data_IF_823758195759
#
_entry.id   IF_823758195759
#
_cell.length_a   1.000
_cell.length_b   1.000
_cell.length_c   1.000
_cell.angle_alpha   90.00
_cell.angle_beta   90.00
_cell.angle_gamma   90.00
#
_symmetry.space_group_name_H-M   'P 1'
#
loop_
_entity.id
_entity.type
_entity.pdbx_description
1 polymer ?
#
# COMPACT_ATOMS: atom_id res chain seq x y z
N UNK A 1 8.89 -16.72 -5.21
CA UNK A 1 7.59 -15.97 -6.30
C UNK A 1 8.62 -15.22 -7.72
N UNK A 2 9.51 -14.36 -7.29
CA UNK A 2 10.35 -13.94 -8.22
C UNK A 2 9.21 -12.64 -8.34
N UNK A 3 8.14 -12.20 -7.68
CA UNK A 3 7.39 -10.98 -7.68
C UNK A 3 8.32 -9.80 -7.32
N UNK A 4 7.93 -8.54 -7.68
CA UNK A 4 7.99 -7.43 -7.18
C UNK A 4 6.39 -7.27 -6.96
N UNK A 5 6.50 -5.66 -5.78
CA UNK A 5 5.21 -5.40 -5.19
C UNK A 5 5.68 -3.77 -5.00
N UNK A 6 4.50 -3.34 -4.89
CA UNK A 6 4.19 -1.93 -4.73
C UNK A 6 3.01 -1.23 -4.14
N UNK A 7 3.63 -0.70 -2.80
CA UNK A 7 2.21 -0.14 -2.16
C UNK A 7 2.03 1.10 -2.86
N UNK A 8 0.53 1.14 -3.35
CA UNK A 8 -0.08 2.83 -3.35
C UNK A 8 -1.00 3.12 -2.82
N UNK A 9 -0.75 4.22 -1.16
CA UNK A 9 -1.39 5.35 -0.47
C UNK A 9 -2.60 5.88 -1.21
N UNK A 10 -2.68 6.04 -2.06
CA UNK A 10 -3.81 6.79 -2.51
C UNK A 10 -5.05 6.32 -2.57
N UNK A 11 -4.88 4.88 -3.40
CA UNK A 11 -6.11 4.06 -3.38
C UNK A 11 -7.04 3.72 -2.45
N UNK A 12 -6.48 3.08 -1.09
CA UNK A 12 -7.42 2.97 -0.15
C UNK A 12 -8.28 4.44 -0.10
N UNK A 13 -7.78 5.56 0.39
CA UNK A 13 -8.21 6.84 0.74
C UNK A 13 -9.63 7.09 -0.51
N UNK A 14 -8.94 6.89 -2.06
CA UNK A 14 -10.33 7.18 -3.10
C UNK A 14 -11.57 6.12 -2.83
N UNK A 15 -11.04 4.79 -2.84
CA UNK A 15 -11.95 4.02 -2.49
C UNK A 15 -12.78 4.28 -1.40
N UNK A 16 -12.20 4.43 -0.56
CA UNK A 16 -13.46 4.80 1.07
C UNK A 16 -14.14 6.10 0.89
N UNK A 17 -13.33 7.19 -0.43
CA UNK A 17 -14.26 8.12 0.19
C UNK A 17 -15.15 8.29 -1.17
N UNK A 18 -14.97 7.32 -2.09
CA UNK A 18 -16.15 7.57 -3.16
C UNK A 18 -17.02 6.03 -3.60
N UNK A 19 -18.47 6.02 -2.99
CA UNK A 19 -19.22 5.07 -3.24
C UNK A 19 -18.99 4.27 -4.13
N UNK A 20 -19.02 5.24 -5.66
CA UNK A 20 -18.75 4.69 -6.78
C UNK A 20 -17.87 3.92 -7.31
N UNK A 21 -16.58 4.05 -6.62
CA UNK A 21 -15.53 2.90 -6.70
C UNK A 21 -15.21 2.32 -5.93
N UNK A 22 -15.50 1.98 -4.23
CA UNK A 22 -15.87 1.10 -3.78
C UNK A 22 -16.66 -0.02 -4.69
N UNK A 23 -17.55 0.37 -5.21
CA UNK A 23 -18.96 -0.48 -6.36
C UNK A 23 -18.49 -1.22 -7.49
N UNK A 24 -17.11 -0.55 -7.76
CA UNK A 24 -16.30 -0.96 -9.02
C UNK A 24 -15.58 -2.02 -7.92
N UNK A 25 -15.02 -2.12 -6.85
CA UNK A 25 -14.33 -3.10 -6.59
C UNK A 25 -14.92 -4.30 -6.05
N UNK A 26 -16.23 -4.12 -5.57
CA UNK A 26 -17.28 -4.61 -5.31
C UNK A 26 -16.56 -4.99 -3.62
N UNK A 27 -16.72 -3.94 -2.82
CA UNK A 27 -16.46 -3.85 -1.49
C UNK A 27 -17.63 -3.94 -0.69
N UNK A 28 -17.64 -4.48 0.23
CA UNK A 28 -18.82 -4.78 1.01
C UNK A 28 -18.90 -3.31 2.06
N UNK A 29 -20.69 -2.96 1.69
CA UNK A 29 -20.98 -1.48 2.70
C UNK A 29 -20.56 -1.61 4.27
N UNK A 30 -19.93 -2.34 4.70
CA UNK A 30 -19.33 -2.56 6.06
C UNK A 30 -17.43 -2.61 6.61
N UNK A 31 -17.34 -2.05 4.83
CA UNK A 31 -15.42 -2.82 4.95
C UNK A 31 -15.35 -1.58 4.84
N UNK A 32 -13.80 -1.33 4.80
CA UNK A 32 -13.11 -0.10 4.26
C UNK A 32 -11.68 -0.69 3.64
N UNK A 33 -11.02 -0.23 2.52
CA UNK A 33 -9.90 -0.76 1.89
C UNK A 33 -9.00 0.02 3.04
N UNK A 34 -7.68 -1.06 3.35
CA UNK A 34 -6.78 -0.27 4.47
C UNK A 34 -5.45 -0.23 3.46
N UNK A 35 -4.94 -1.03 2.60
CA UNK A 35 -4.08 -0.89 1.73
C UNK A 35 -4.56 -1.28 0.29
N UNK A 36 -3.41 -0.62 -0.45
CA UNK A 36 -3.28 -1.21 -1.78
C UNK A 36 -1.89 -1.65 -2.47
N UNK A 37 -2.14 -2.41 -3.40
CA UNK A 37 -0.86 -3.87 -3.40
C UNK A 37 -0.56 -4.05 -4.93
N UNK A 38 0.21 -3.18 -6.01
CA UNK A 38 0.28 -3.93 -7.25
C UNK A 38 1.34 -4.92 -7.54
N UNK A 39 0.84 -6.06 -7.60
CA UNK A 39 2.04 -7.26 -7.59
C UNK A 39 1.81 -7.93 -8.79
N UNK A 40 3.73 -7.92 -9.17
CA UNK A 40 3.76 -8.44 -10.72
C UNK A 40 5.70 -9.05 -10.53
N UNK A 41 5.72 -9.40 -11.97
CA UNK A 41 7.12 -9.98 -12.28
C UNK A 41 7.47 -8.73 -12.75
N UNK A 42 9.37 -7.93 -12.31
CA UNK A 42 9.34 -7.10 -12.35
C UNK A 42 9.88 -6.99 -13.78
N UNK A 43 9.49 -5.94 -14.54
CA UNK A 43 10.41 -5.60 -15.89
C UNK A 43 11.79 -5.81 -15.75
N UNK A 44 12.28 -4.92 -14.42
CA UNK A 44 13.84 -4.56 -14.21
C UNK A 44 14.15 -5.20 -13.48
N UNK A 45 15.46 -5.28 -12.91
CA UNK A 45 15.80 -5.97 -11.61
C UNK A 45 16.65 -4.67 -10.59
N UNK A 46 15.51 -4.36 -9.64
CA UNK A 46 15.53 -3.20 -8.93
C UNK A 46 17.08 -3.45 -8.01
N UNK A 47 18.15 -2.62 -7.70
CA UNK A 47 18.64 -2.85 -6.17
C UNK A 47 17.98 -2.48 -5.17
N UNK A 48 18.15 -3.37 -4.54
CA UNK A 48 17.57 -3.21 -2.91
C UNK A 48 17.63 -1.87 -2.11
N UNK A 49 16.58 -0.80 -2.56
CA UNK A 49 16.87 0.22 -1.07
C UNK A 49 17.55 0.09 0.06
N UNK A 50 18.92 1.03 0.28
CA UNK A 50 19.61 1.27 1.11
C UNK A 50 18.47 1.23 2.73
N UNK A 51 18.89 0.44 3.58
CA UNK A 51 18.07 0.19 4.67
C UNK A 51 18.56 1.32 5.48
N UNK A 52 17.47 2.00 6.29
CA UNK A 52 18.19 3.49 7.07
C UNK A 52 17.93 2.71 8.54
N UNK A 53 18.74 2.64 9.14
CA UNK A 53 18.58 2.81 10.69
C UNK A 53 18.20 3.64 11.25
N UNK A 54 16.93 3.58 11.85
CA UNK A 54 16.50 5.36 12.81
C UNK A 54 16.99 5.01 14.49
N UNK A 55 17.46 5.48 14.82
CA UNK A 55 17.90 5.57 16.12
C UNK A 55 16.37 5.55 17.11
N UNK A 56 16.06 4.63 17.93
CA UNK A 56 14.74 4.67 18.48
C UNK A 56 15.13 6.26 19.76
N UNK A 57 14.09 6.81 19.48
CA UNK A 57 13.87 8.28 20.43
C UNK A 57 12.84 7.67 21.42
N UNK A 58 13.02 8.13 22.50
CA UNK A 58 12.17 7.75 23.33
C UNK A 58 11.73 9.56 23.98
N UNK A 59 10.58 9.32 24.01
CA UNK A 59 9.44 10.90 24.36
C UNK A 59 10.08 10.93 26.00
N UNK A 60 11.07 11.44 26.18
CA UNK A 60 11.09 12.01 27.32
C UNK A 60 9.89 13.14 28.18
N UNK A 61 9.38 12.42 28.97
CA UNK A 61 8.13 13.22 30.14
C UNK A 61 9.07 14.41 30.83
#
# INVERSE_FOLDING_TARGET
LGLGASMIGIIPAAINKVEKVSAVFNIPPNHEAVMSVIVGYPKIKYLRTIKRSFPKSHWVE
#
